data_IF_791864497856
#
_entry.id   IF_791864497856
#
_cell.length_a   1.000
_cell.length_b   1.000
_cell.length_c   1.000
_cell.angle_alpha   90.00
_cell.angle_beta   90.00
_cell.angle_gamma   90.00
#
_symmetry.space_group_name_H-M   'P 1'
#
loop_
_entity.id
_entity.type
_entity.pdbx_description
1 polymer ?
#
# COMPACT_ATOMS: atom_id res chain seq x y z
N UNK A 1 -34.18 10.38 -23.20
CA UNK A 1 -33.82 9.41 -23.42
C UNK A 1 -35.14 8.72 -23.42
N UNK A 2 -35.47 7.64 -24.53
CA UNK A 2 -35.79 6.57 -24.13
C UNK A 2 -35.67 5.41 -23.86
N UNK A 3 -36.12 4.89 -23.17
CA UNK A 3 -35.21 3.42 -22.77
C UNK A 3 -35.04 2.46 -24.04
N UNK A 4 -35.94 2.71 -25.34
CA UNK A 4 -35.01 1.93 -26.70
C UNK A 4 -34.17 2.33 -26.91
N UNK A 5 -33.58 3.51 -26.46
CA UNK A 5 -31.99 4.16 -26.87
C UNK A 5 -31.49 3.59 -26.19
N UNK A 6 -31.44 2.57 -25.31
CA UNK A 6 -30.10 2.25 -23.97
C UNK A 6 -29.72 0.86 -24.76
N UNK A 7 -28.66 0.97 -25.36
CA UNK A 7 -28.28 -0.46 -25.62
C UNK A 7 -28.08 -1.59 -24.66
N UNK A 8 -26.95 -1.27 -23.75
CA UNK A 8 -26.65 -1.99 -22.38
C UNK A 8 -26.90 -1.77 -21.46
N UNK A 9 -26.74 -2.27 -20.14
CA UNK A 9 -26.79 -2.09 -18.53
C UNK A 9 -26.43 -3.08 -18.15
N UNK A 10 -24.71 -2.25 -17.58
CA UNK A 10 -23.80 -2.96 -16.94
C UNK A 10 -23.77 -2.46 -15.20
N UNK A 11 -23.61 -3.61 -14.72
CA UNK A 11 -23.26 -3.43 -13.20
C UNK A 11 -21.75 -3.47 -12.50
N UNK A 12 -21.88 -2.33 -11.75
CA UNK A 12 -20.35 -2.23 -11.40
C UNK A 12 -20.50 -2.37 -9.42
N UNK A 13 -19.03 -2.41 -8.92
CA UNK A 13 -19.44 -2.72 -7.48
C UNK A 13 -19.74 -3.49 -7.20
N UNK A 14 -19.17 -4.08 -5.62
CA UNK A 14 -19.50 -5.14 -5.34
C UNK A 14 -21.13 -5.43 -4.31
N UNK A 15 -21.78 -4.38 -4.20
CA UNK A 15 -23.06 -4.62 -4.04
C UNK A 15 -24.24 -4.93 -5.15
N UNK A 16 -23.63 -4.46 -6.27
CA UNK A 16 -24.19 -5.31 -7.55
C UNK A 16 -24.44 -6.43 -7.58
N UNK A 17 -23.22 -7.28 -6.44
CA UNK A 17 -23.63 -9.35 -6.67
C UNK A 17 -24.80 -9.39 -5.59
N UNK A 18 -25.68 -8.08 -4.91
CA UNK A 18 -26.52 -8.94 -4.24
C UNK A 18 -28.16 -9.17 -5.36
N UNK A 19 -28.92 -10.29 -5.49
CA UNK A 19 -30.21 -10.43 -6.32
C UNK A 19 -30.51 -9.36 -5.80
N UNK A 20 -31.41 -9.15 -4.80
CA UNK A 20 -32.37 -7.83 -4.63
C UNK A 20 -32.37 -6.53 -5.03
N UNK A 21 -30.65 -6.24 -5.50
CA UNK A 21 -30.51 -5.10 -5.84
C UNK A 21 -30.44 -4.87 -7.43
N UNK A 22 -29.96 -6.42 -7.94
CA UNK A 22 -30.32 -6.68 -9.58
C UNK A 22 -31.64 -6.43 -10.43
N UNK A 23 -33.18 -7.26 -9.41
CA UNK A 23 -34.31 -7.17 -9.49
C UNK A 23 -34.68 -5.75 -9.99
N UNK A 24 -34.43 -4.38 -9.27
CA UNK A 24 -34.51 -3.15 -9.38
C UNK A 24 -35.01 -2.23 -10.88
N UNK A 25 -33.27 -2.63 -10.77
CA UNK A 25 -32.55 -2.06 -12.48
C UNK A 25 -33.08 -2.71 -13.83
N UNK A 26 -33.11 -4.13 -13.41
CA UNK A 26 -34.01 -5.11 -14.15
C UNK A 26 -35.27 -5.17 -14.84
N UNK A 27 -36.07 -4.45 -13.88
CA UNK A 27 -37.44 -4.12 -14.21
C UNK A 27 -37.63 -2.95 -14.73
N UNK A 28 -37.05 -1.94 -14.50
CA UNK A 28 -36.86 -0.03 -14.69
C UNK A 28 -36.31 -0.64 -16.42
N UNK A 29 -35.16 -0.95 -16.41
CA UNK A 29 -34.72 -0.87 -17.60
C UNK A 29 -35.61 -1.90 -18.79
N UNK A 30 -35.79 -2.92 -18.51
CA UNK A 30 -36.84 -4.23 -19.33
C UNK A 30 -35.68 -4.85 -20.08
N UNK A 31 -34.34 -4.83 -19.53
CA UNK A 31 -32.85 -5.44 -20.61
C UNK A 31 -32.06 -6.25 -19.58
N UNK A 32 -31.38 -7.11 -20.26
CA UNK A 32 -30.86 -7.94 -19.36
C UNK A 32 -29.79 -6.94 -18.51
N UNK A 33 -29.24 -7.73 -17.48
CA UNK A 33 -28.04 -6.75 -16.50
C UNK A 33 -26.19 -7.18 -16.99
N UNK A 34 -25.63 -6.64 -17.76
CA UNK A 34 -24.35 -7.03 -17.96
C UNK A 34 -23.62 -7.35 -16.92
N UNK A 35 -22.49 -7.68 -16.55
CA UNK A 35 -21.14 -7.93 -16.11
C UNK A 35 -20.34 -7.77 -17.23
N UNK A 36 -20.20 -7.40 -18.17
CA UNK A 36 -18.77 -7.84 -18.87
C UNK A 36 -17.79 -6.90 -18.55
N UNK A 37 -18.00 -5.97 -18.01
CA UNK A 37 -16.88 -5.33 -17.31
C UNK A 37 -16.39 -5.62 -16.03
N UNK A 38 -15.13 -5.84 -15.94
CA UNK A 38 -14.88 -5.66 -14.19
C UNK A 38 -14.84 -5.60 -13.11
N UNK A 39 -16.31 -6.01 -12.31
CA UNK A 39 -17.16 -4.43 -11.75
C UNK A 39 -15.96 -4.15 -10.17
N UNK A 40 -14.79 -4.55 -10.01
CA UNK A 40 -13.92 -4.07 -9.00
C UNK A 40 -12.78 -3.09 -9.26
N UNK A 41 -12.17 -3.58 -10.56
CA UNK A 41 -11.01 -2.67 -10.92
C UNK A 41 -11.71 -1.81 -12.08
N UNK A 42 -13.00 -1.85 -12.79
CA UNK A 42 -13.17 -0.83 -14.06
C UNK A 42 -12.76 0.70 -13.81
N UNK A 43 -13.56 0.98 -12.15
CA UNK A 43 -13.13 2.65 -11.62
C UNK A 43 -12.09 2.65 -11.73
N UNK A 44 -10.84 2.02 -11.46
CA UNK A 44 -9.62 2.24 -10.96
C UNK A 44 -8.41 2.29 -12.37
N UNK A 45 -9.18 1.60 -13.63
CA UNK A 45 -8.82 1.35 -14.75
C UNK A 45 -9.02 2.72 -15.39
N UNK A 46 -10.12 3.02 -15.37
CA UNK A 46 -11.05 4.29 -15.86
C UNK A 46 -10.12 5.67 -15.43
N UNK A 47 -9.89 5.69 -13.80
CA UNK A 47 -8.61 6.97 -13.25
C UNK A 47 -7.54 6.95 -13.78
N UNK A 48 -7.15 5.77 -14.13
CA UNK A 48 -5.82 5.08 -14.76
C UNK A 48 -5.34 6.06 -16.16
N UNK A 49 -6.88 5.18 -16.93
CA UNK A 49 -6.76 5.88 -18.45
C UNK A 49 -7.06 7.19 -18.03
N UNK A 50 -7.67 8.08 -17.48
CA UNK A 50 -8.18 9.41 -17.35
C UNK A 50 -6.51 10.08 -16.94
N UNK A 51 -5.75 9.35 -16.06
CA UNK A 51 -4.85 10.44 -15.65
C UNK A 51 -3.52 10.00 -17.03
N UNK A 52 -3.74 9.14 -17.96
CA UNK A 52 -2.64 8.87 -19.07
C UNK A 52 -3.04 9.47 -20.41
N UNK A 53 -4.51 10.20 -20.17
CA UNK A 53 -4.55 11.08 -21.31
C UNK A 53 -4.38 12.46 -21.21
N UNK A 54 -4.30 12.67 -19.29
CA UNK A 54 -3.70 13.98 -19.17
C UNK A 54 -2.32 14.28 -19.07
N UNK A 55 -1.76 12.78 -19.07
CA UNK A 55 -0.29 13.18 -18.87
C UNK A 55 0.56 13.75 -20.05
N UNK A 56 0.97 14.56 -20.58
CA UNK A 56 2.09 14.85 -21.74
C UNK A 56 3.40 13.91 -21.82
N UNK A 57 3.05 13.20 -21.21
CA UNK A 57 4.36 11.94 -21.06
C UNK A 57 3.75 10.65 -21.92
N UNK A 58 2.51 10.35 -22.15
CA UNK A 58 1.90 8.88 -22.45
C UNK A 58 0.52 9.71 -23.58
N UNK A 59 0.80 8.94 -24.55
CA UNK A 59 0.30 8.76 -26.05
C UNK A 59 -0.93 8.03 -25.92
N UNK A 60 -2.25 8.09 -25.19
CA UNK A 60 -3.10 7.02 -25.05
C UNK A 60 -3.95 7.20 -26.54
N UNK A 61 -4.82 6.06 -27.25
CA UNK A 61 -5.59 6.45 -28.25
C UNK A 61 -6.89 7.36 -27.68
N UNK A 62 -7.05 8.17 -28.82
CA UNK A 62 -8.49 9.66 -28.84
C UNK A 62 -9.64 8.51 -28.45
N UNK A 63 -9.88 9.14 -27.04
CA UNK A 63 -11.32 8.51 -26.71
C UNK A 63 -12.36 9.79 -26.30
N UNK A 64 -13.50 9.85 -27.06
CA UNK A 64 -14.56 10.44 -26.63
C UNK A 64 -15.12 10.28 -25.37
N UNK A 65 -15.58 11.01 -24.64
CA UNK A 65 -16.28 10.73 -23.37
C UNK A 65 -17.99 10.76 -24.15
N UNK A 66 -18.43 9.91 -23.58
CA UNK A 66 -20.20 9.49 -23.90
C UNK A 66 -20.73 10.95 -23.25
N UNK A 67 -21.87 11.01 -23.26
CA UNK A 67 -22.59 12.09 -22.86
C UNK A 67 -22.68 11.69 -21.35
N UNK A 68 -22.73 12.49 -20.04
CA UNK A 68 -23.20 12.49 -18.88
C UNK A 68 -24.59 12.57 -18.48
N UNK A 69 -24.79 11.68 -17.76
CA UNK A 69 -26.63 12.17 -16.97
C UNK A 69 -26.12 11.87 -15.63
N UNK A 70 -27.29 13.34 -14.90
CA UNK A 70 -27.03 13.02 -13.79
C UNK A 70 -27.94 12.60 -12.99
N UNK A 71 -28.23 12.16 -12.11
CA UNK A 71 -29.19 11.33 -11.39
C UNK A 71 -29.58 12.01 -9.66
N UNK A 72 -30.37 12.70 -9.65
CA UNK A 72 -30.59 12.30 -8.11
C UNK A 72 -31.29 11.50 -7.75
N UNK A 73 -31.31 10.99 -6.50
CA UNK A 73 -31.82 9.67 -5.97
C UNK A 73 -31.95 9.95 -4.28
N UNK A 74 -33.06 9.64 -3.70
CA UNK A 74 -33.76 10.06 -2.23
C UNK A 74 -33.52 8.34 -1.88
N UNK A 75 -33.14 8.26 -0.90
CA UNK A 75 -33.13 7.24 0.21
C UNK A 75 -34.02 7.56 1.49
N UNK A 76 -35.43 6.76 1.71
CA UNK A 76 -36.47 7.23 2.91
C UNK A 76 -35.87 5.94 3.63
N UNK A 77 -36.39 6.13 5.23
CA UNK A 77 -36.38 5.39 6.45
C UNK A 77 -36.59 3.78 6.55
N UNK A 78 -37.12 3.73 5.67
CA UNK A 78 -37.56 2.21 5.15
C UNK A 78 -36.80 1.58 4.07
N UNK A 79 -35.75 2.05 3.87
CA UNK A 79 -34.61 1.38 3.26
C UNK A 79 -34.96 1.17 1.28
N UNK A 80 -36.15 1.99 1.35
CA UNK A 80 -36.55 2.50 -0.25
C UNK A 80 -36.75 3.75 -0.82
N UNK A 81 -35.66 2.99 -2.28
CA UNK A 81 -34.52 4.00 -3.05
C UNK A 81 -35.53 4.68 -4.00
N UNK A 82 -35.44 5.78 -4.07
CA UNK A 82 -36.28 6.48 -5.58
C UNK A 82 -35.68 7.41 -5.77
N UNK A 83 -35.81 7.09 -7.54
CA UNK A 83 -35.20 8.69 -8.29
C UNK A 83 -35.99 9.82 -8.67
N UNK A 84 -35.39 10.82 -7.87
CA UNK A 84 -35.99 12.19 -7.96
C UNK A 84 -35.93 12.90 -9.46
N UNK A 85 -34.62 12.65 -9.69
CA UNK A 85 -34.73 13.33 -11.13
C UNK A 85 -33.48 13.03 -12.17
N UNK A 86 -33.49 12.93 -13.16
CA UNK A 86 -32.27 12.79 -14.41
C UNK A 86 -32.06 14.31 -15.55
N UNK A 87 -30.91 14.19 -15.27
CA UNK A 87 -30.62 15.60 -16.18
C UNK A 87 -29.11 15.02 -17.35
N UNK A 88 -29.19 15.66 -18.66
CA UNK A 88 -28.28 15.70 -19.31
C UNK A 88 -26.85 16.50 -18.78
N UNK A 89 -25.94 16.57 -18.32
CA UNK A 89 -24.50 17.08 -18.24
C UNK A 89 -23.92 17.47 -19.55
N UNK A 90 -24.11 18.64 -20.44
CA UNK A 90 -23.54 19.12 -21.27
C UNK A 90 -21.46 18.98 -20.70
N UNK A 91 -20.72 18.72 -21.43
CA UNK A 91 -19.22 18.33 -21.14
C UNK A 91 -18.99 20.32 -22.03
N UNK A 92 -18.43 21.52 -20.83
CA UNK A 92 -17.82 22.19 -21.35
C UNK A 92 -16.09 21.57 -22.10
N UNK A 93 -16.19 21.31 -23.05
CA UNK A 93 -15.10 21.65 -23.56
C UNK A 93 -13.95 23.22 -23.00
N UNK A 94 -14.05 23.24 -21.99
CA UNK A 94 -12.61 24.51 -21.73
C UNK A 94 -11.35 23.23 -21.78
N UNK A 95 -10.39 24.10 -22.74
CA UNK A 95 -9.39 23.78 -23.54
C UNK A 95 -8.82 24.06 -21.36
N UNK A 96 -8.48 23.15 -21.01
CA UNK A 96 -7.56 23.34 -19.72
C UNK A 96 -6.19 22.63 -19.65
N UNK A 97 -5.80 24.12 -20.05
CA UNK A 97 -4.13 23.92 -19.80
C UNK A 97 -3.64 23.38 -18.11
N UNK A 98 -2.64 22.59 -18.63
CA UNK A 98 -2.19 22.41 -17.20
C UNK A 98 -1.95 23.24 -15.87
N UNK A 99 -2.13 24.80 -15.98
CA UNK A 99 -2.25 25.93 -15.06
C UNK A 99 -3.44 26.18 -14.42
N UNK A 100 -4.59 25.90 -14.77
CA UNK A 100 -5.84 25.93 -14.15
C UNK A 100 -6.31 24.57 -13.08
N UNK A 101 -5.35 23.91 -12.58
CA UNK A 101 -5.23 23.07 -11.65
C UNK A 101 -5.37 23.38 -10.28
N UNK A 102 -4.43 24.52 -10.44
CA UNK A 102 -4.05 25.27 -8.88
C UNK A 102 -4.99 26.38 -8.33
N UNK A 103 -6.37 26.36 -9.31
CA UNK A 103 -7.40 28.17 -8.36
C UNK A 103 -8.35 27.93 -7.76
N UNK A 104 -8.70 26.48 -8.00
CA UNK A 104 -10.45 26.32 -7.56
C UNK A 104 -10.19 25.94 -6.07
N UNK A 105 -9.37 25.55 -5.08
CA UNK A 105 -9.13 25.45 -3.92
C UNK A 105 -8.33 26.30 -3.09
N UNK A 106 -8.95 27.33 -2.93
CA UNK A 106 -8.19 28.59 -1.54
C UNK A 106 -9.67 28.45 -0.55
N UNK A 107 -9.37 27.36 -0.10
CA UNK A 107 -9.23 27.13 1.35
C UNK A 107 -7.98 26.28 1.81
N UNK A 108 -6.84 27.14 1.63
CA UNK A 108 -5.22 27.10 1.94
C UNK A 108 -4.85 26.95 3.29
N UNK A 109 -5.74 26.46 4.42
CA UNK A 109 -5.48 26.65 5.94
C UNK A 109 -5.09 25.03 5.82
N UNK A 110 -6.26 23.91 5.10
CA UNK A 110 -6.62 23.04 5.73
C UNK A 110 -4.95 21.69 4.96
N UNK A 111 -4.82 22.01 3.87
CA UNK A 111 -3.95 20.92 2.93
C UNK A 111 -2.57 21.18 3.08
N UNK A 112 -1.99 22.28 3.78
CA UNK A 112 -0.64 21.69 4.37
C UNK A 112 -0.60 21.58 5.42
N UNK A 113 -1.27 21.09 6.24
CA UNK A 113 -1.29 20.47 7.63
C UNK A 113 -1.82 19.01 7.58
N UNK A 114 -2.26 18.33 6.23
CA UNK A 114 -2.48 16.80 5.76
C UNK A 114 -1.31 16.38 5.26
N UNK A 115 -0.45 17.43 4.60
CA UNK A 115 0.56 16.78 3.59
C UNK A 115 1.69 16.62 5.02
N UNK A 116 2.01 17.34 5.99
CA UNK A 116 3.12 17.20 7.11
C UNK A 116 2.56 16.18 7.86
N UNK A 117 1.39 15.89 8.27
CA UNK A 117 1.07 14.71 9.21
C UNK A 117 1.26 12.79 8.29
N UNK A 118 0.92 13.19 7.45
CA UNK A 118 0.90 12.66 6.26
C UNK A 118 2.29 11.66 6.46
N UNK A 119 3.16 13.13 5.83
CA UNK A 119 4.71 12.46 5.55
C UNK A 119 5.61 12.00 6.78
N UNK A 120 5.25 12.81 7.95
CA UNK A 120 5.48 12.47 9.54
C UNK A 120 5.04 10.82 9.83
N UNK A 121 4.02 10.60 9.55
CA UNK A 121 3.68 8.87 9.68
C UNK A 121 4.20 8.18 8.76
N UNK A 122 4.34 8.50 7.52
CA UNK A 122 5.43 7.42 6.14
C UNK A 122 6.72 7.54 6.97
N UNK A 123 7.64 8.59 7.22
CA UNK A 123 8.79 8.37 7.67
C UNK A 123 9.08 7.71 9.18
N UNK A 124 7.74 7.18 9.93
CA UNK A 124 7.97 7.02 11.18
C UNK A 124 7.51 5.34 10.86
N UNK A 125 6.67 4.91 9.48
CA UNK A 125 6.61 3.59 9.35
C UNK A 125 7.79 2.77 8.58
N UNK A 126 8.62 3.87 7.94
CA UNK A 126 10.28 3.81 7.29
C UNK A 126 10.91 3.52 8.82
N UNK A 127 10.98 4.77 9.57
CA UNK A 127 11.79 3.85 10.47
C UNK A 127 12.09 2.91 11.31
N UNK A 128 10.38 2.25 11.33
CA UNK A 128 10.02 0.93 12.29
C UNK A 128 10.53 -0.08 11.27
N UNK A 129 10.34 0.10 10.04
CA UNK A 129 10.61 -1.30 9.31
C UNK A 129 12.42 -1.33 9.64
N UNK A 130 12.82 -0.42 9.43
CA UNK A 130 14.74 -0.18 9.16
C UNK A 130 15.25 -0.61 10.17
N UNK A 131 14.12 -0.26 11.30
CA UNK A 131 14.80 -0.90 13.35
C UNK A 131 14.50 -2.25 13.28
N UNK A 132 13.39 -2.57 12.36
CA UNK A 132 13.13 -4.82 12.70
C UNK A 132 13.89 -5.33 11.73
N UNK A 133 14.19 -4.83 10.73
CA UNK A 133 15.64 -5.04 9.69
C UNK A 133 16.50 -5.21 10.35
N UNK A 134 17.36 -4.27 11.63
CA UNK A 134 18.24 -4.33 12.08
C UNK A 134 18.05 -5.53 13.08
N UNK A 135 17.18 -5.83 13.47
CA UNK A 135 16.59 -6.55 14.90
C UNK A 135 16.82 -8.15 14.12
N UNK A 136 16.19 -8.24 13.00
CA UNK A 136 16.16 -9.34 12.24
C UNK A 136 17.38 -9.63 11.91
N UNK A 137 18.30 -8.90 11.13
CA UNK A 137 19.24 -8.88 11.20
C UNK A 137 20.78 -9.57 12.44
N UNK A 138 20.41 -9.24 13.42
CA UNK A 138 21.00 -9.41 14.44
C UNK A 138 20.82 -10.81 15.07
N UNK A 139 19.50 -10.97 15.05
CA UNK A 139 18.91 -12.14 15.57
C UNK A 139 19.64 -13.81 14.51
N UNK A 140 19.33 -13.36 13.54
CA UNK A 140 19.60 -14.20 12.08
C UNK A 140 21.29 -14.42 12.31
N UNK A 141 22.16 -13.27 12.68
CA UNK A 141 23.90 -13.46 12.93
C UNK A 141 23.67 -14.70 14.69
N UNK A 142 23.41 -14.03 15.37
CA UNK A 142 23.64 -14.67 16.27
C UNK A 142 23.32 -16.30 16.66
N UNK A 143 22.21 -16.48 15.75
CA UNK A 143 21.84 -17.99 14.99
C UNK A 143 22.80 -18.71 14.17
N UNK A 144 23.37 -18.22 13.24
CA UNK A 144 24.56 -17.98 12.20
C UNK A 144 25.89 -18.68 12.87
N UNK A 145 26.08 -17.46 13.85
CA UNK A 145 27.57 -17.12 14.57
C UNK A 145 27.64 -18.66 15.78
N UNK A 146 26.19 -19.12 16.35
CA UNK A 146 26.49 -19.96 17.42
C UNK A 146 26.94 -21.24 16.45
N UNK A 147 26.00 -21.82 15.35
CA UNK A 147 25.95 -23.00 14.79
C UNK A 147 27.99 -22.94 14.46
N UNK A 148 28.07 -21.70 13.26
CA UNK A 148 29.28 -21.89 13.20
C UNK A 148 30.27 -21.72 14.56
N UNK A 149 30.49 -21.47 15.66
CA UNK A 149 31.15 -21.61 16.77
C UNK A 149 31.33 -23.19 17.16
N UNK A 150 30.33 -24.01 17.06
CA UNK A 150 29.88 -25.04 17.27
C UNK A 150 30.52 -25.88 16.61
N UNK A 151 30.22 -25.71 15.16
CA UNK A 151 31.07 -26.90 14.27
C UNK A 151 31.90 -26.60 13.51
N UNK A 152 32.20 -24.97 12.65
CA UNK A 152 33.40 -24.69 11.88
C UNK A 152 34.49 -24.52 12.71
N UNK A 153 34.02 -23.45 13.52
CA UNK A 153 35.35 -22.92 14.45
C UNK A 153 36.16 -23.65 15.57
N UNK A 154 35.33 -25.21 15.76
CA UNK A 154 36.20 -25.93 16.79
C UNK A 154 37.21 -25.95 17.11
N UNK A 155 37.81 -25.86 15.46
CA UNK A 155 39.33 -26.22 15.54
C UNK A 155 40.80 -25.26 15.63
N UNK A 156 39.69 -23.98 15.06
CA UNK A 156 40.14 -22.48 15.13
C UNK A 156 39.86 -21.75 16.13
N UNK A 157 38.96 -21.84 16.68
CA UNK A 157 39.17 -20.91 18.07
C UNK A 157 39.84 -21.50 19.52
N UNK A 158 40.37 -21.11 20.20
CA UNK A 158 40.68 -21.61 21.18
C UNK A 158 39.62 -21.70 22.35
N UNK A 159 39.99 -22.56 23.36
CA UNK A 159 38.45 -22.82 24.37
C UNK A 159 38.22 -21.58 24.98
N UNK A 160 38.90 -20.55 25.55
CA UNK A 160 38.64 -19.45 26.04
C UNK A 160 37.94 -18.47 25.19
N UNK A 161 38.64 -18.33 23.66
CA UNK A 161 37.86 -17.41 22.84
C UNK A 161 36.66 -18.18 22.82
N UNK A 162 36.05 -19.54 22.60
CA UNK A 162 34.88 -20.09 22.41
C UNK A 162 33.81 -19.81 22.99
N UNK A 163 34.10 -20.23 24.48
CA UNK A 163 33.26 -19.40 25.57
C UNK A 163 33.12 -18.19 25.87
N UNK A 164 33.92 -17.40 25.79
CA UNK A 164 33.66 -15.63 25.79
C UNK A 164 32.52 -15.63 24.50
N UNK A 165 32.87 -15.78 23.29
CA UNK A 165 31.89 -15.46 22.25
C UNK A 165 30.56 -16.45 22.37
N UNK A 166 30.27 -17.43 22.94
CA UNK A 166 29.42 -18.02 22.95
C UNK A 166 28.50 -17.80 24.27
N UNK A 167 29.44 -17.01 25.21
CA UNK A 167 28.84 -16.38 26.09
C UNK A 167 28.18 -14.96 25.55
N UNK A 168 28.98 -14.58 25.15
CA UNK A 168 28.43 -12.89 24.59
C UNK A 168 26.76 -13.08 23.53
N UNK A 169 26.94 -14.37 22.99
CA UNK A 169 26.28 -15.13 21.83
C UNK A 169 24.56 -14.92 22.73
N UNK A 170 24.86 -15.69 23.48
CA UNK A 170 23.59 -16.11 24.77
C UNK A 170 23.36 -15.11 25.36
N UNK A 171 24.32 -14.10 25.63
CA UNK A 171 23.46 -12.51 26.30
C UNK A 171 22.52 -12.13 26.02
N UNK A 172 23.33 -11.84 23.99
CA UNK A 172 22.65 -11.06 23.30
C UNK A 172 20.90 -11.69 22.86
N UNK A 173 21.12 -12.80 22.65
CA UNK A 173 20.01 -13.33 22.18
C UNK A 173 18.59 -13.59 23.48
N UNK A 174 19.14 -14.03 24.85
CA UNK A 174 18.14 -12.96 26.17
C UNK A 174 17.86 -12.16 25.89
N UNK A 175 18.67 -10.97 25.68
CA UNK A 175 18.21 -9.70 25.34
C UNK A 175 17.55 -9.21 24.32
N UNK A 176 17.64 -9.73 23.48
CA UNK A 176 16.33 -9.96 22.33
C UNK A 176 15.21 -10.14 22.55
N UNK A 177 15.09 -10.97 23.51
CA UNK A 177 13.53 -11.85 23.78
C UNK A 177 13.27 -11.04 25.11
N UNK A 178 13.70 -10.39 25.85
CA UNK A 178 13.22 -9.51 26.93
C UNK A 178 13.06 -7.83 26.91
N UNK A 179 14.86 -7.40 26.81
CA UNK A 179 14.76 -5.41 26.48
C UNK A 179 14.56 -5.03 24.97
N UNK A 180 15.03 -6.40 24.12
CA UNK A 180 15.37 -5.86 22.75
C UNK A 180 14.17 -6.03 21.30
N UNK A 181 12.90 -5.80 22.19
CA UNK A 181 11.50 -5.64 20.90
C UNK A 181 11.44 -4.21 20.09
N UNK A 182 11.21 -3.40 21.53
CA UNK A 182 11.36 -1.90 21.01
C UNK A 182 12.71 -0.84 21.45
N UNK A 183 13.55 -1.23 21.03
CA UNK A 183 15.18 -0.89 21.09
C UNK A 183 15.79 -0.21 20.16
N UNK A 184 16.27 0.63 19.98
CA UNK A 184 17.04 1.46 19.20
C UNK A 184 17.64 1.09 18.09
N UNK A 185 17.42 1.32 16.29
CA UNK A 185 18.46 1.33 15.86
C UNK A 185 20.10 0.95 15.85
N UNK A 186 20.27 1.68 16.53
CA UNK A 186 21.85 1.73 16.95
C UNK A 186 21.88 1.16 18.20
N UNK A 187 20.93 0.30 18.97
CA UNK A 187 21.22 -0.70 19.93
C UNK A 187 21.83 -1.88 19.19
N UNK A 188 20.84 -1.86 18.01
CA UNK A 188 21.02 -3.49 17.64
C UNK A 188 22.22 -3.68 17.00
N UNK A 189 22.85 -2.28 16.29
CA UNK A 189 24.31 -2.22 15.62
C UNK A 189 25.05 -2.11 16.55
N UNK A 190 25.08 -1.82 17.61
CA UNK A 190 26.58 -1.28 18.61
C UNK A 190 26.73 -2.96 19.21
N UNK A 191 25.66 -4.21 19.40
CA UNK A 191 25.46 -5.06 19.66
C UNK A 191 26.21 -6.37 18.33
N UNK A 192 25.77 -6.39 17.45
CA UNK A 192 26.15 -6.46 16.03
C UNK A 192 27.81 -6.67 16.28
N UNK A 193 28.45 -5.53 15.88
CA UNK A 193 29.26 -4.90 16.04
C UNK A 193 30.35 -5.38 17.63
N UNK A 194 29.65 -5.39 18.33
CA UNK A 194 30.95 -6.05 19.70
C UNK A 194 31.14 -7.77 19.61
N UNK A 195 29.75 -8.11 19.25
CA UNK A 195 30.20 -9.76 18.46
C UNK A 195 31.21 -9.63 17.54
N UNK A 196 30.51 -8.91 16.11
CA UNK A 196 32.03 -9.15 15.40
C UNK A 196 32.99 -9.16 15.61
N UNK A 197 33.81 -8.08 16.43
CA UNK A 197 34.74 -7.85 17.05
C UNK A 197 35.57 -8.90 17.43
N UNK A 198 34.86 -9.65 18.18
CA UNK A 198 35.60 -10.92 18.78
C UNK A 198 35.68 -12.40 17.84
N UNK A 199 34.54 -11.96 16.50
CA UNK A 199 34.44 -13.07 15.93
C UNK A 199 35.41 -12.53 14.36
N UNK A 200 35.78 -11.90 14.18
CA UNK A 200 36.76 -11.15 13.01
C UNK A 200 38.35 -12.12 13.39
N UNK A 201 38.85 -12.29 14.16
CA UNK A 201 40.09 -12.80 14.34
C UNK A 201 39.91 -14.32 14.03
N UNK A 202 38.90 -14.85 14.27
CA UNK A 202 38.41 -16.39 14.14
C UNK A 202 38.67 -16.34 13.18
N UNK A 203 37.97 -15.46 12.29
CA UNK A 203 37.51 -16.11 10.75
C UNK A 203 38.38 -15.57 9.59
N UNK A 204 39.06 -14.73 10.11
CA UNK A 204 40.70 -14.13 9.13
C UNK A 204 41.61 -15.43 9.65
N UNK A 205 41.57 -16.12 10.86
CA UNK A 205 42.45 -17.43 10.99
C UNK A 205 41.85 -18.32 9.74
N UNK A 206 40.39 -18.74 9.81
CA UNK A 206 40.02 -19.72 9.31
C UNK A 206 40.18 -19.53 7.47
N UNK A 207 40.12 -18.46 7.55
CA UNK A 207 40.03 -18.07 5.93
C UNK A 207 41.73 -18.10 5.51
N UNK A 208 42.43 -17.86 5.75
CA UNK A 208 43.64 -17.63 5.94
C UNK A 208 44.67 -18.86 5.83
#
# INVERSE_FOLDING_TARGET
>A
LSLDQIHSVELVGSGSRIPAISKKPSSLFKRELGRTVNASECVARGCALQCAMLSPIFRVRDYEQAARVKVRVQLNLHGIVTIDSASLIEDRKENMTSEEMISENNHQSSAAKVDTSSSTVIEQDLKMESTKDKKNALESFVYEMRDKMLNTYRNTATESERECIVRNLQETEEWLYEDGDDESENAYIEKLNDIRKLIDPIENRFKG
#
